data_IF_167286992370
#
_entry.id   IF_167286992370
#
_cell.length_a   1.000
_cell.length_b   1.000
_cell.length_c   1.000
_cell.angle_alpha   90.00
_cell.angle_beta   90.00
_cell.angle_gamma   90.00
#
_symmetry.space_group_name_H-M   'P 1'
#
loop_
_entity.id
_entity.type
_entity.pdbx_description
1 polymer ?
#
# COMPACT_ATOMS: atom_id res chain seq x y z
N UNK A 1 4.36 4.19 7.77
CA UNK A 1 5.38 3.83 8.90
C UNK A 1 4.85 5.03 10.02
N UNK A 2 4.81 4.53 10.62
CA UNK A 2 4.84 6.19 11.83
C UNK A 2 6.06 5.48 13.06
N UNK A 3 6.41 7.12 12.61
CA UNK A 3 7.64 6.94 13.62
C UNK A 3 7.14 7.43 15.10
N UNK A 4 5.84 8.03 15.12
CA UNK A 4 5.22 8.25 16.78
C UNK A 4 5.12 6.49 17.38
N UNK A 5 4.97 5.73 16.77
CA UNK A 5 4.28 4.56 17.32
C UNK A 5 5.47 3.23 17.27
N UNK A 6 6.40 4.01 16.86
CA UNK A 6 7.84 3.35 16.15
C UNK A 6 7.42 1.85 15.43
N UNK A 7 6.29 1.99 14.14
CA UNK A 7 6.10 0.87 13.74
C UNK A 7 5.47 0.73 12.37
N UNK A 8 5.66 -0.32 11.61
CA UNK A 8 5.50 -0.14 9.86
C UNK A 8 3.97 -0.84 10.41
N UNK A 9 2.72 -0.13 9.30
CA UNK A 9 1.50 -0.55 9.66
C UNK A 9 0.99 -0.99 8.36
N UNK A 10 0.26 -2.00 8.26
CA UNK A 10 -0.54 -2.97 6.95
C UNK A 10 -1.86 -1.84 6.53
N UNK A 11 -2.07 -1.25 5.83
CA UNK A 11 -2.95 0.05 5.50
C UNK A 11 -3.93 -0.63 4.99
N UNK A 12 -3.67 -1.60 4.10
CA UNK A 12 -4.76 -2.47 3.32
C UNK A 12 -4.02 -2.69 1.70
N UNK A 13 -4.87 -3.30 0.87
CA UNK A 13 -4.17 -4.04 -0.46
C UNK A 13 -5.44 -3.54 -1.10
N UNK A 14 -5.22 -3.44 -2.74
CA UNK A 14 -5.86 -3.24 -3.78
C UNK A 14 -5.07 -4.04 -5.20
N UNK A 15 -6.05 -4.23 -6.24
CA UNK A 15 -5.80 -4.47 -7.23
C UNK A 15 -5.60 -3.24 -8.11
N UNK A 16 -4.49 -2.96 -8.80
CA UNK A 16 -4.74 -2.24 -9.89
C UNK A 16 -5.59 -2.71 -10.89
N UNK A 17 -7.26 -1.69 -11.46
CA UNK A 17 -7.39 -1.91 -12.08
C UNK A 17 -6.70 -1.28 -13.75
N UNK A 18 -6.25 -1.97 -14.88
CA UNK A 18 -5.51 -1.52 -16.16
C UNK A 18 -6.46 -1.68 -17.30
N UNK A 19 -6.69 -0.55 -17.96
CA UNK A 19 -6.95 -0.89 -19.42
C UNK A 19 -5.82 -0.56 -20.46
N UNK A 20 -5.84 -1.75 -21.42
CA UNK A 20 -6.62 -2.55 -22.22
C UNK A 20 -6.20 -4.14 -21.71
N UNK A 21 -5.37 -4.33 -20.53
CA UNK A 21 -4.60 -5.55 -20.33
C UNK A 21 -5.80 -6.59 -19.24
N UNK A 22 -6.77 -5.67 -18.66
CA UNK A 22 -7.76 -6.70 -17.54
C UNK A 22 -8.63 -7.21 -18.66
N UNK A 23 -9.08 -6.16 -19.51
CA UNK A 23 -10.20 -6.15 -20.68
C UNK A 23 -9.94 -7.52 -21.60
N UNK A 24 -9.02 -7.43 -22.19
CA UNK A 24 -8.44 -8.44 -23.10
C UNK A 24 -7.32 -9.62 -22.22
N UNK A 25 -7.86 -9.68 -20.79
CA UNK A 25 -7.48 -11.31 -20.08
C UNK A 25 -9.37 -11.94 -20.29
N UNK A 26 -10.46 -11.46 -20.67
CA UNK A 26 -11.14 -11.65 -20.84
C UNK A 26 -11.93 -12.18 -22.06
N UNK A 27 -11.46 -11.79 -22.89
CA UNK A 27 -11.59 -11.77 -24.31
C UNK A 27 -10.91 -13.52 -24.89
N UNK A 28 -11.91 -13.84 -25.74
CA UNK A 28 -11.11 -15.36 -26.65
C UNK A 28 -9.51 -14.86 -26.78
N UNK A 29 -9.43 -15.40 -26.97
CA UNK A 29 -7.37 -15.86 -27.21
C UNK A 29 -7.29 -15.17 -28.82
N UNK A 30 -7.90 -15.88 -29.45
CA UNK A 30 -7.90 -15.04 -31.05
C UNK A 30 -8.22 -13.26 -31.15
N UNK A 31 -9.20 -13.07 -30.42
CA UNK A 31 -9.38 -11.88 -30.36
C UNK A 31 -7.98 -11.21 -29.17
N UNK A 32 -7.97 -11.41 -28.83
CA UNK A 32 -6.43 -10.72 -27.51
C UNK A 32 -5.23 -10.58 -28.21
N UNK A 33 -4.95 -11.90 -28.76
CA UNK A 33 -3.69 -11.86 -29.66
C UNK A 33 -3.39 -11.02 -30.76
N UNK A 34 -4.56 -10.41 -31.01
CA UNK A 34 -5.05 -9.20 -32.35
C UNK A 34 -4.08 -7.53 -31.46
N UNK A 35 -4.01 -7.63 -30.43
CA UNK A 35 -3.74 -6.43 -29.59
C UNK A 35 -2.65 -6.22 -28.87
N UNK A 36 -2.30 -5.13 -28.34
CA UNK A 36 -0.90 -5.06 -27.59
C UNK A 36 -1.49 -4.49 -26.61
N UNK A 37 -1.29 -5.30 -25.27
CA UNK A 37 -1.85 -5.09 -24.24
C UNK A 37 -1.12 -3.34 -23.35
N UNK A 38 -1.78 -2.27 -23.30
CA UNK A 38 -1.80 -1.39 -22.41
C UNK A 38 -1.77 -1.41 -20.71
N UNK A 39 -1.21 -0.61 -19.52
CA UNK A 39 -1.19 -0.72 -18.59
C UNK A 39 -1.51 0.47 -17.98
N UNK A 40 -2.84 1.43 -18.07
CA UNK A 40 -3.42 2.65 -18.71
C UNK A 40 -4.21 2.46 -17.12
N UNK A 41 -3.87 2.94 -15.96
CA UNK A 41 -4.57 2.96 -14.94
C UNK A 41 -5.90 3.44 -14.86
N UNK A 42 -7.10 2.78 -14.69
CA UNK A 42 -8.35 3.24 -14.49
C UNK A 42 -8.98 2.91 -13.27
N UNK A 43 -8.71 2.11 -12.58
CA UNK A 43 -9.18 2.09 -11.40
C UNK A 43 -8.40 1.49 -10.32
N UNK A 44 -9.45 0.67 -9.27
CA UNK A 44 -8.69 -0.03 -7.95
C UNK A 44 -9.94 -0.80 -7.40
N UNK A 45 -9.45 -2.33 -7.18
CA UNK A 45 -10.19 -3.37 -6.82
C UNK A 45 -10.05 -3.63 -4.93
N UNK A 46 -10.54 -3.91 -4.26
CA UNK A 46 -10.47 -4.33 -3.00
C UNK A 46 -10.04 -5.55 -3.09
N UNK A 47 -8.92 -5.93 -2.55
CA UNK A 47 -8.51 -7.61 -2.17
C UNK A 47 -7.93 -8.07 -0.76
N UNK A 48 -8.34 -9.18 -0.11
CA UNK A 48 -7.94 -9.42 1.20
C UNK A 48 -7.04 -10.76 0.97
N UNK A 49 -5.55 -10.75 0.63
CA UNK A 49 -4.71 -11.53 0.70
C UNK A 49 -5.17 -12.69 1.51
N UNK A 50 -4.33 -13.73 1.08
CA UNK A 50 -3.98 -14.95 2.41
C UNK A 50 -3.21 -14.68 3.03
N UNK A 51 -3.97 -14.89 4.44
CA UNK A 51 -3.24 -14.10 5.73
C UNK A 51 -2.14 -14.63 5.92
N UNK A 52 -1.41 -16.12 5.74
CA UNK A 52 -0.31 -16.20 5.84
C UNK A 52 0.73 -15.27 5.08
N UNK A 53 0.61 -14.50 3.74
CA UNK A 53 1.14 -13.57 3.33
C UNK A 53 1.74 -12.04 4.18
N UNK A 54 0.81 -12.11 4.91
CA UNK A 54 0.65 -10.36 5.48
C UNK A 54 2.16 -10.65 6.35
N UNK A 55 2.56 -11.81 6.85
CA UNK A 55 3.68 -11.77 7.39
C UNK A 55 4.89 -11.01 6.46
N UNK A 56 4.88 -11.29 5.35
CA UNK A 56 5.84 -11.34 3.96
C UNK A 56 5.71 -10.14 3.93
N UNK A 57 4.49 -9.74 3.26
CA UNK A 57 4.06 -8.26 3.70
C UNK A 57 4.94 -7.00 4.13
N UNK A 58 4.52 -7.24 5.61
CA UNK A 58 4.63 -6.74 6.73
C UNK A 58 6.27 -6.72 7.00
N UNK A 59 7.18 -7.76 6.74
CA UNK A 59 8.44 -7.65 6.58
C UNK A 59 9.29 -7.07 5.38
N UNK A 60 8.60 -7.28 4.35
CA UNK A 60 9.05 -6.24 3.04
C UNK A 60 8.56 -4.57 3.64
N UNK A 61 7.97 -4.26 3.71
CA UNK A 61 7.59 -2.62 4.43
C UNK A 61 8.65 -2.52 5.31
N UNK A 62 8.77 -3.29 6.58
CA UNK A 62 9.74 -2.90 7.28
C UNK A 62 11.64 -2.66 6.49
N UNK A 63 11.35 -3.89 5.67
CA UNK A 63 12.76 -3.53 5.16
C UNK A 63 13.07 -2.75 3.81
N UNK A 64 11.78 -1.89 3.53
CA UNK A 64 11.61 -1.13 2.93
C UNK A 64 12.27 0.26 3.60
N UNK A 65 11.58 0.44 4.86
CA UNK A 65 11.87 1.59 5.75
C UNK A 65 13.23 1.71 5.95
N UNK A 66 13.49 0.25 6.94
CA UNK A 66 14.71 0.53 7.01
C UNK A 66 16.01 1.08 5.87
N UNK A 67 15.87 0.60 4.53
CA UNK A 67 16.81 0.49 3.42
C UNK A 67 16.55 2.03 2.95
N UNK A 68 15.36 2.80 3.21
CA UNK A 68 15.18 4.39 2.77
C UNK A 68 16.17 5.22 4.06
N UNK A 69 15.53 5.04 5.13
CA UNK A 69 16.33 5.42 6.31
C UNK A 69 17.93 5.15 6.09
N UNK A 70 18.51 4.55 5.44
CA UNK A 70 20.16 4.12 5.72
C UNK A 70 19.94 4.79 4.39
N UNK A 71 19.88 4.41 3.36
CA UNK A 71 20.26 5.27 1.81
C UNK A 71 19.86 6.87 1.93
N UNK A 72 18.91 7.07 2.75
CA UNK A 72 18.82 8.67 2.60
C UNK A 72 19.50 9.45 4.18
N UNK A 73 19.94 8.43 5.12
CA UNK A 73 20.61 9.35 6.01
C UNK A 73 19.60 10.10 7.03
N UNK A 74 18.14 9.44 6.64
CA UNK A 74 16.93 10.40 7.66
C UNK A 74 16.20 9.82 8.09
N UNK A 75 15.12 10.72 7.99
CA UNK A 75 13.74 9.99 8.54
C UNK A 75 12.75 9.42 7.58
N UNK A 76 11.72 8.69 8.03
CA UNK A 76 10.92 8.23 6.81
C UNK A 76 9.69 7.94 7.81
N UNK A 77 8.48 8.96 7.12
CA UNK A 77 7.12 9.03 7.62
C UNK A 77 5.97 8.74 6.61
N UNK A 78 5.16 8.69 7.28
CA UNK A 78 3.79 8.24 6.36
C UNK A 78 3.91 7.30 5.11
N UNK A 79 2.64 7.26 4.56
CA UNK A 79 1.89 6.21 3.73
C UNK A 79 3.19 6.04 2.64
N UNK A 80 3.57 4.70 2.20
CA UNK A 80 3.84 4.05 0.97
C UNK A 80 3.52 3.10 0.39
N UNK A 81 3.43 2.02 -0.94
CA UNK A 81 3.10 0.92 -1.48
C UNK A 81 4.21 0.51 -2.31
N UNK A 82 4.27 -0.91 -1.89
CA UNK A 82 4.48 -1.90 -2.38
C UNK A 82 3.65 -3.11 -3.45
N UNK A 83 4.28 -2.34 -4.99
CA UNK A 83 3.37 -2.56 -5.99
C UNK A 83 4.09 -4.28 -6.03
N UNK A 84 3.48 -5.57 -5.93
CA UNK A 84 3.67 -6.82 -5.23
C UNK A 84 3.00 -7.58 -6.65
N UNK A 85 3.51 -8.64 -7.60
CA UNK A 85 3.09 -10.18 -7.33
C UNK A 85 2.97 -11.16 -6.74
N UNK A 86 2.46 -12.44 -6.70
CA UNK A 86 2.12 -13.14 -6.30
C UNK A 86 2.31 -14.50 -6.95
N UNK A 87 2.97 -14.82 -6.86
CA UNK A 87 3.16 -16.47 -7.78
C UNK A 87 2.58 -17.47 -7.26
N UNK A 88 2.58 -18.53 -8.22
CA UNK A 88 2.04 -20.05 -7.66
C UNK A 88 2.01 -21.01 -6.52
N UNK A 89 3.28 -20.08 -6.08
CA UNK A 89 4.69 -20.75 -4.40
C UNK A 89 4.35 -19.86 -3.28
N UNK A 90 3.58 -18.47 -3.60
CA UNK A 90 3.27 -18.15 -2.67
C UNK A 90 4.75 -16.73 -2.69
N UNK A 91 5.40 -16.97 -3.46
CA UNK A 91 6.31 -15.73 -3.35
C UNK A 91 6.17 -14.71 -4.08
N UNK A 92 6.27 -13.35 -3.13
CA UNK A 92 6.20 -11.87 -3.52
C UNK A 92 7.15 -11.52 -3.71
N UNK A 93 6.77 -10.98 -5.19
CA UNK A 93 7.57 -10.43 -6.12
C UNK A 93 7.49 -8.57 -5.94
N UNK A 94 8.41 -8.07 -5.54
CA UNK A 94 8.06 -6.41 -5.68
C UNK A 94 8.27 -5.72 -7.37
N UNK A 95 7.92 -5.43 -7.71
CA UNK A 95 8.27 -4.50 -9.15
C UNK A 95 8.02 -3.01 -9.19
N UNK A 96 7.64 -2.50 -8.46
CA UNK A 96 7.66 -0.48 -8.19
C UNK A 96 7.29 -0.84 -6.80
N UNK A 97 7.93 0.61 -6.44
CA UNK A 97 7.47 1.11 -5.02
C UNK A 97 6.58 2.63 -5.69
N UNK A 98 5.80 2.92 -4.48
CA UNK A 98 5.29 4.57 -4.42
C UNK A 98 5.94 5.20 -3.11
N UNK A 99 6.59 6.22 -3.12
CA UNK A 99 6.69 6.42 -1.53
C UNK A 99 5.67 7.83 -0.98
N UNK A 100 4.86 7.63 -1.47
CA UNK A 100 3.77 8.55 -1.03
C UNK A 100 1.76 7.42 -1.11
N UNK A 101 1.11 8.19 -0.73
CA UNK A 101 -0.19 7.45 -0.66
C UNK A 101 -0.40 6.99 -2.28
N UNK A 102 -1.19 5.88 -2.24
CA UNK A 102 -1.67 5.42 -3.92
C UNK A 102 -3.39 5.52 -3.76
N UNK A 103 -3.68 5.63 -5.52
CA UNK A 103 -5.22 5.84 -5.34
C UNK A 103 -5.57 4.18 -4.84
N UNK A 104 -5.00 3.53 -5.32
CA UNK A 104 -5.56 2.46 -4.05
C UNK A 104 -6.01 1.98 -2.97
N UNK A 105 -5.63 3.34 -2.12
CA UNK A 105 -6.16 3.28 -0.80
C UNK A 105 -7.80 4.18 -0.78
N UNK A 106 -8.42 4.43 -2.00
CA UNK A 106 -9.71 5.10 -2.36
C UNK A 106 -10.79 3.98 -2.05
N UNK A 107 -10.37 2.43 -2.39
CA UNK A 107 -11.45 1.73 -2.30
C UNK A 107 -11.65 1.33 -0.35
N UNK A 108 -11.15 2.11 -0.05
CA UNK A 108 -11.16 1.90 1.47
C UNK A 108 -12.57 3.17 2.45
N UNK A 109 -12.45 4.36 1.51
CA UNK A 109 -12.83 5.46 1.67
C UNK A 109 -14.13 5.34 2.60
N UNK A 110 -15.08 4.42 2.35
CA UNK A 110 -16.53 4.58 2.71
C UNK A 110 -16.54 3.81 4.27
N UNK A 111 -15.82 2.82 4.30
CA UNK A 111 -16.01 2.01 5.47
C UNK A 111 -14.65 1.86 6.05
N UNK A 112 -13.32 2.53 5.84
CA UNK A 112 -12.44 2.55 5.96
C UNK A 112 -11.64 1.07 6.01
N UNK A 113 -10.17 0.98 6.04
CA UNK A 113 -9.55 -0.32 5.75
C UNK A 113 -9.91 -1.04 7.44
N UNK A 114 -10.08 -2.40 7.17
CA UNK A 114 -10.48 -3.21 7.93
C UNK A 114 -8.84 -3.64 8.74
N UNK A 115 -7.44 -3.76 8.22
CA UNK A 115 -6.36 -3.95 8.86
C UNK A 115 -6.54 -2.57 9.57
N UNK A 116 -6.98 -1.32 8.94
CA UNK A 116 -5.99 -0.03 10.08
C UNK A 116 -7.17 -0.05 11.71
N UNK A 117 -8.37 -0.88 11.51
CA UNK A 117 -9.40 -0.87 11.80
C UNK A 117 -8.67 -2.06 13.10
N UNK A 118 -7.77 -2.87 12.61
CA UNK A 118 -7.53 -3.60 13.82
C UNK A 118 -6.58 -3.13 14.85
N UNK A 119 -5.42 -2.09 14.31
CA UNK A 119 -4.91 -1.19 14.80
C UNK A 119 -5.37 -0.43 15.96
N UNK A 120 -6.82 0.21 15.46
CA UNK A 120 -7.40 1.60 16.41
C UNK A 120 -8.56 1.36 17.07
N UNK A 121 -9.52 -0.31 16.18
CA UNK A 121 -10.42 -0.20 17.06
C UNK A 121 -11.40 0.26 16.53
N UNK A 122 -11.34 1.15 15.27
CA UNK A 122 -12.55 1.98 14.51
C UNK A 122 -12.19 1.83 13.24
N UNK A 123 -12.69 1.97 12.54
CA UNK A 123 -12.70 2.40 10.60
C UNK A 123 -11.80 4.02 10.59
N UNK A 124 -10.99 3.33 10.12
CA UNK A 124 -9.97 4.55 9.08
C UNK A 124 -9.64 4.29 8.12
N UNK A 125 -9.53 5.29 7.55
CA UNK A 125 -9.07 5.49 6.33
C UNK A 125 -6.80 5.99 6.29
N UNK A 126 -6.60 5.94 4.84
CA UNK A 126 -4.97 6.41 5.46
C UNK A 126 -5.19 7.67 5.23
N UNK A 127 -6.11 8.45 4.94
CA UNK A 127 -5.54 10.07 5.30
C UNK A 127 -5.85 10.57 6.76
N UNK A 128 -6.89 9.60 7.16
CA UNK A 128 -7.16 10.07 8.22
C UNK A 128 -6.24 9.37 9.43
N UNK A 129 -5.38 8.16 8.93
CA UNK A 129 -4.55 7.38 9.79
C UNK A 129 -3.16 8.34 9.38
N UNK A 130 -2.99 9.42 8.19
CA UNK A 130 -1.99 10.07 8.12
C UNK A 130 -2.44 11.73 9.14
N UNK A 131 -3.26 12.22 9.62
CA UNK A 131 -3.85 13.24 10.37
C UNK A 131 -3.78 13.33 11.68
N UNK A 132 -4.40 11.72 11.85
CA UNK A 132 -3.77 11.20 13.66
C UNK A 132 -2.05 11.38 13.96
N UNK A 133 -1.30 10.64 12.66
CA UNK A 133 0.01 10.75 13.01
C UNK A 133 0.74 12.26 13.21
N UNK A 134 0.14 13.35 12.35
CA UNK A 134 0.12 14.53 12.15
C UNK A 134 -0.15 15.40 14.13
N UNK A 135 -1.09 14.67 14.62
CA UNK A 135 -2.20 15.16 15.75
C UNK A 135 -1.37 15.02 17.02
N UNK A 136 -0.81 13.21 16.79
CA UNK A 136 -0.08 12.80 18.02
C UNK A 136 1.10 13.42 17.89
N UNK A 137 1.80 13.52 16.58
CA UNK A 137 3.19 14.21 16.84
C UNK A 137 3.31 15.30 17.51
N UNK A 138 2.19 16.39 16.83
CA UNK A 138 2.01 17.90 17.73
C UNK A 138 1.80 17.64 19.23
N UNK A 139 0.39 16.81 19.70
CA UNK A 139 0.54 16.71 21.00
C UNK A 139 1.83 16.08 21.83
N UNK A 140 2.65 15.47 21.41
CA UNK A 140 4.15 14.68 21.60
C UNK A 140 5.05 16.16 21.78
N UNK A 141 4.59 17.38 21.37
CA UNK A 141 5.96 18.01 20.45
C UNK A 141 7.44 17.45 19.68
N UNK A 142 6.92 16.54 18.72
CA UNK A 142 7.87 15.63 17.94
C UNK A 142 7.04 15.93 16.33
N UNK A 143 6.74 17.04 16.48
CA UNK A 143 6.48 17.09 14.68
C UNK A 143 8.00 16.94 13.48
N UNK A 144 9.02 17.65 14.58
CA UNK A 144 10.23 17.26 13.91
C UNK A 144 10.60 15.57 12.92
N UNK A 145 9.56 14.39 13.74
CA UNK A 145 10.01 13.31 13.63
C UNK A 145 8.66 12.70 12.24
N UNK A 146 8.14 13.57 11.56
CA UNK A 146 7.24 13.24 10.74
C UNK A 146 6.86 14.60 9.39
N UNK A 147 7.72 15.57 9.38
CA UNK A 147 8.07 16.81 8.73
C UNK A 147 9.18 16.70 8.15
N UNK A 148 9.53 17.38 7.23
CA UNK A 148 10.80 17.29 6.57
C UNK A 148 11.23 18.90 5.96
#
# INVERSE_FOLDING_TARGET
HSPIHDRTEITGFDIRYESDVDGLRRAPVDVASRYSPTFTVVGNLPVFPRERLLETFLEYGERFVSAVKRELGGKFAGPFCLECVVDRDLNVLAFEFSGRIVAGTNVYLVHGSPYLALYFGRPMTVGERVALELREAQERGALEEVLT
#
